data_IF_331946698945
#
_entry.id   IF_331946698945
#
_cell.length_a   1.000
_cell.length_b   1.000
_cell.length_c   1.000
_cell.angle_alpha   90.00
_cell.angle_beta   90.00
_cell.angle_gamma   90.00
#
_symmetry.space_group_name_H-M   'P 1'
#
loop_
_entity.id
_entity.type
_entity.pdbx_description
1 polymer ?
#
# COMPACT_ATOMS: atom_id res chain seq x y z
N UNK A 1 9.29 -9.57 -9.87
CA UNK A 1 8.61 -8.93 -8.21
C UNK A 1 7.70 -8.78 -8.09
N UNK A 2 6.47 -8.99 -7.28
CA UNK A 2 5.63 -8.36 -7.44
C UNK A 2 5.02 -7.33 -7.34
N UNK A 3 4.53 -6.82 -8.10
CA UNK A 3 4.12 -5.03 -8.01
C UNK A 3 2.96 -4.76 -7.09
N UNK A 4 2.14 -5.36 -6.49
CA UNK A 4 1.43 -5.20 -5.52
C UNK A 4 2.42 -5.19 -4.26
N UNK A 5 3.00 -5.64 -3.77
CA UNK A 5 3.89 -5.90 -2.58
C UNK A 5 4.43 -4.27 -2.81
N UNK A 6 5.67 -4.13 -3.88
CA UNK A 6 6.62 -3.02 -4.19
C UNK A 6 5.69 -1.67 -3.81
N UNK A 7 4.72 -1.68 -4.30
CA UNK A 7 3.90 -0.17 -4.42
C UNK A 7 3.20 -0.53 -2.70
N UNK A 8 2.71 -1.71 -2.30
CA UNK A 8 2.50 -0.89 -0.68
C UNK A 8 3.54 -0.85 -0.04
N UNK A 9 4.80 -1.52 -0.09
CA UNK A 9 5.96 -1.36 0.56
C UNK A 9 6.19 0.39 0.39
N UNK A 10 6.52 1.12 -0.90
CA UNK A 10 6.69 2.16 -1.46
C UNK A 10 6.09 3.48 -0.31
N UNK A 11 4.53 3.12 -0.14
CA UNK A 11 3.35 3.78 0.14
C UNK A 11 3.89 3.71 1.87
N UNK A 12 4.12 2.63 2.71
CA UNK A 12 4.64 2.67 3.80
C UNK A 12 6.13 3.42 4.53
N UNK A 13 6.64 3.16 3.27
CA UNK A 13 8.27 3.89 3.66
C UNK A 13 8.03 5.40 2.92
N UNK A 14 7.05 5.94 2.08
CA UNK A 14 6.89 7.28 2.10
C UNK A 14 6.24 8.01 3.29
N UNK A 15 5.47 7.52 3.87
CA UNK A 15 4.13 7.47 5.14
C UNK A 15 5.19 7.34 6.12
N UNK A 16 6.07 6.70 6.54
CA UNK A 16 7.04 6.51 7.49
C UNK A 16 8.05 7.65 7.40
N UNK A 17 8.57 8.16 6.80
CA UNK A 17 9.51 9.45 6.59
C UNK A 17 8.80 10.60 6.39
N UNK A 18 7.62 10.64 6.27
CA UNK A 18 6.53 11.58 5.95
C UNK A 18 5.99 11.94 7.35
N UNK A 19 5.57 11.43 7.72
CA UNK A 19 4.31 11.34 8.83
C UNK A 19 5.57 11.62 10.13
N UNK A 20 5.19 12.31 11.49
CA UNK A 20 6.26 12.55 12.42
C UNK A 20 5.34 12.23 13.56
N UNK A 21 6.04 11.14 14.52
CA UNK A 21 5.39 11.03 15.43
C UNK A 21 4.34 9.77 15.40
N UNK A 22 4.65 9.03 13.70
CA UNK A 22 3.66 7.70 13.88
C UNK A 22 4.18 6.96 13.36
N UNK A 23 3.82 5.84 13.50
CA UNK A 23 3.89 4.63 13.32
C UNK A 23 3.49 3.79 12.21
N UNK A 24 4.11 3.45 11.00
CA UNK A 24 3.40 2.67 10.17
C UNK A 24 3.62 1.30 10.00
N UNK A 25 3.11 0.55 9.55
CA UNK A 25 3.02 -0.78 9.52
C UNK A 25 2.16 -1.02 8.03
N UNK A 26 2.36 -2.15 7.62
CA UNK A 26 2.21 -2.92 6.34
C UNK A 26 1.16 -4.09 6.78
N UNK A 27 0.15 -4.39 6.77
CA UNK A 27 -0.61 -5.41 6.68
C UNK A 27 -0.65 -6.00 8.22
N UNK A 28 -0.97 -5.23 9.02
CA UNK A 28 -0.86 -5.49 10.35
C UNK A 28 -2.17 -6.00 10.64
N UNK A 29 -2.25 -7.32 11.61
CA UNK A 29 -3.75 -7.77 12.27
C UNK A 29 -3.72 -8.08 13.53
N UNK A 30 -2.04 -7.44 14.42
CA UNK A 30 -2.12 -7.51 15.57
C UNK A 30 -3.40 -6.51 16.30
N UNK A 31 -3.58 -6.11 17.37
CA UNK A 31 -4.20 -5.03 18.10
C UNK A 31 -2.76 -3.80 18.59
N UNK A 32 -3.07 -2.77 18.70
CA UNK A 32 -2.25 -1.48 18.84
C UNK A 32 -1.63 -1.81 20.55
N UNK A 33 -0.48 -1.90 20.55
CA UNK A 33 0.55 -1.87 21.74
C UNK A 33 0.38 -0.83 22.59
N UNK A 34 -0.15 -1.04 23.93
CA UNK A 34 -0.02 0.24 25.02
C UNK A 34 1.28 1.05 24.67
N UNK A 35 1.10 2.18 24.63
CA UNK A 35 2.02 3.42 23.97
C UNK A 35 2.23 4.10 23.04
N UNK A 36 1.47 3.22 21.57
CA UNK A 36 1.47 3.49 20.40
C UNK A 36 0.45 4.85 20.48
N UNK A 37 0.55 5.99 20.24
CA UNK A 37 -0.54 6.63 20.00
C UNK A 37 -0.44 7.22 18.49
N UNK A 38 -0.31 7.21 17.53
CA UNK A 38 -0.52 7.32 16.32
C UNK A 38 0.20 6.13 15.64
N UNK A 39 -0.80 5.87 14.66
CA UNK A 39 -0.27 4.19 14.16
C UNK A 39 -1.17 4.44 12.67
N UNK A 40 -0.45 4.18 11.58
CA UNK A 40 -1.15 4.17 10.31
C UNK A 40 -0.82 2.48 9.59
N UNK A 41 -1.40 2.10 9.30
CA UNK A 41 -1.57 0.74 8.96
C UNK A 41 -1.88 0.67 7.70
N UNK A 42 -1.37 0.35 6.58
CA UNK A 42 -1.52 -0.14 4.85
C UNK A 42 -1.38 -1.14 4.47
N UNK A 43 -2.81 -1.49 3.92
CA UNK A 43 -3.13 -2.60 3.35
C UNK A 43 -3.20 -2.63 1.85
N UNK A 44 -3.63 -3.78 1.46
CA UNK A 44 -4.18 -4.30 -0.04
C UNK A 44 -4.97 -5.52 0.01
N UNK A 45 -5.94 -5.52 0.43
CA UNK A 45 -6.94 -5.88 0.70
C UNK A 45 -7.45 -7.48 -0.57
N UNK A 46 -7.71 -6.36 -1.53
CA UNK A 46 -8.64 -6.88 -2.94
C UNK A 46 -7.32 -6.50 -4.27
N UNK A 47 -7.98 -7.46 -5.39
CA UNK A 47 -7.01 -6.97 -6.43
C UNK A 47 -8.38 -7.51 -7.56
N UNK A 48 -8.05 -6.83 -8.77
CA UNK A 48 -9.03 -7.13 -9.37
C UNK A 48 -7.61 -7.33 -10.95
N UNK A 49 -8.28 -8.69 -11.58
CA UNK A 49 -7.00 -8.59 -12.89
C UNK A 49 -8.38 -8.54 -14.13
N UNK A 50 -7.53 -8.03 -15.21
CA UNK A 50 -8.44 -8.21 -16.36
C UNK A 50 -7.16 -7.95 -17.81
N UNK A 51 -7.55 -8.66 -18.79
CA UNK A 51 -6.25 -8.67 -19.87
C UNK A 51 -6.33 -7.21 -19.97
N UNK A 52 -5.13 -6.78 -20.59
CA UNK A 52 -5.10 -5.72 -21.45
C UNK A 52 -4.63 -5.69 -22.85
N UNK A 53 -3.76 -7.00 -22.83
CA UNK A 53 -2.85 -7.50 -24.05
C UNK A 53 -3.00 -8.80 -24.20
N UNK A 54 -2.64 -9.22 -25.34
CA UNK A 54 -2.62 -10.74 -25.55
C UNK A 54 -1.77 -10.97 -25.31
N UNK A 55 -0.30 -10.41 -26.33
CA UNK A 55 0.79 -11.00 -26.67
C UNK A 55 1.97 -9.89 -26.42
N UNK A 56 2.80 -10.03 -25.68
CA UNK A 56 2.80 -10.62 -24.33
C UNK A 56 1.06 -10.68 -23.54
N UNK A 57 1.47 -11.37 -22.67
CA UNK A 57 0.03 -11.09 -21.56
C UNK A 57 0.18 -9.88 -20.88
N UNK A 58 -0.76 -8.91 -21.17
CA UNK A 58 -0.34 -7.93 -19.94
C UNK A 58 -1.72 -7.60 -19.31
N UNK A 59 -1.86 -8.08 -18.04
CA UNK A 59 -2.67 -7.48 -17.41
C UNK A 59 -2.49 -5.94 -16.60
N UNK A 60 -4.20 -5.67 -16.46
CA UNK A 60 -4.82 -4.53 -15.81
C UNK A 60 -4.75 -4.51 -14.45
N UNK A 61 -4.59 -4.26 -13.74
CA UNK A 61 -4.82 -4.64 -12.15
C UNK A 61 -5.42 -3.63 -11.32
N UNK A 62 -6.23 -3.39 -10.99
CA UNK A 62 -6.83 -2.55 -10.23
C UNK A 62 -7.02 -3.33 -8.41
N UNK A 63 -6.67 -2.62 -7.85
CA UNK A 63 -6.25 -3.17 -6.43
C UNK A 63 -7.13 -2.03 -5.40
N UNK A 64 -7.85 -2.23 -4.41
CA UNK A 64 -7.86 -1.51 -3.36
C UNK A 64 -7.11 -1.79 -2.27
N UNK A 65 -6.37 -0.01 -2.23
CA UNK A 65 -5.50 -0.26 -0.91
C UNK A 65 -6.17 0.88 0.07
N UNK A 66 -6.23 0.20 1.10
CA UNK A 66 -7.31 0.35 2.55
C UNK A 66 -5.85 1.14 3.27
N UNK A 67 -5.64 2.08 4.31
CA UNK A 67 -4.95 2.84 4.61
C UNK A 67 -6.02 3.48 5.95
N UNK A 68 -5.50 2.57 7.33
CA UNK A 68 -6.28 2.90 8.45
C UNK A 68 -5.27 3.70 9.67
N UNK A 69 -5.81 4.90 9.91
CA UNK A 69 -5.23 5.61 10.93
C UNK A 69 -6.19 5.55 12.48
N UNK A 70 -5.35 5.51 13.60
CA UNK A 70 -5.69 5.77 14.65
C UNK A 70 -5.03 6.88 15.66
N UNK A 71 -5.73 7.33 16.32
CA UNK A 71 -5.15 8.82 16.56
C UNK A 71 -5.55 8.58 18.31
N UNK A 72 -4.82 8.51 18.96
CA UNK A 72 -5.53 8.62 21.05
C UNK A 72 -4.88 10.58 21.06
N UNK A 73 -5.98 10.45 21.78
CA UNK A 73 -5.98 11.75 22.19
C UNK A 73 -4.73 12.28 23.83
N UNK A 74 -4.01 12.88 23.25
CA UNK A 74 -2.70 13.72 23.86
C UNK A 74 -3.38 15.08 24.57
N UNK A 75 -3.00 15.17 25.78
CA UNK A 75 -3.04 16.58 26.45
C UNK A 75 -3.69 17.93 25.78
N UNK A 76 -3.46 18.35 24.84
CA UNK A 76 -3.25 19.35 24.09
C UNK A 76 -4.24 19.16 22.55
N UNK A 77 -4.24 18.04 22.12
CA UNK A 77 -4.72 17.72 21.02
C UNK A 77 -6.13 17.14 21.08
N UNK A 78 -6.97 17.75 20.14
CA UNK A 78 -8.26 16.81 19.92
C UNK A 78 -8.03 15.59 18.87
N UNK A 79 -8.45 14.73 19.13
CA UNK A 79 -8.34 13.43 17.67
C UNK A 79 -8.59 13.69 16.56
N UNK A 80 -10.20 14.54 16.58
CA UNK A 80 -10.84 15.06 15.57
C UNK A 80 -9.49 16.09 14.85
N UNK A 81 -8.84 16.94 15.57
CA UNK A 81 -7.72 18.07 14.21
C UNK A 81 -7.14 17.24 14.07
N UNK A 82 -6.03 15.89 14.94
CA UNK A 82 -5.35 15.32 14.82
C UNK A 82 -5.68 14.05 13.36
N UNK A 83 -6.49 13.72 13.61
CA UNK A 83 -7.52 12.91 12.22
C UNK A 83 -7.28 13.15 11.20
N UNK A 84 -7.98 14.50 10.98
CA UNK A 84 -8.44 15.22 10.04
C UNK A 84 -6.84 15.55 9.12
N UNK A 85 -5.66 16.30 10.30
CA UNK A 85 -4.52 16.79 9.99
C UNK A 85 -3.50 15.55 8.93
N UNK A 86 -3.80 14.56 9.95
CA UNK A 86 -3.06 13.03 9.02
C UNK A 86 -4.07 12.58 7.45
N UNK A 87 -4.91 12.60 7.80
CA UNK A 87 -5.73 12.22 6.37
C UNK A 87 -5.17 13.38 5.19
N UNK A 88 -5.23 14.62 5.49
CA UNK A 88 -4.83 15.66 4.55
C UNK A 88 -3.78 15.28 4.51
N UNK A 89 -2.24 15.16 4.93
CA UNK A 89 -1.27 14.73 4.89
C UNK A 89 -0.70 13.47 3.58
N UNK A 90 -1.70 12.64 4.26
CA UNK A 90 -1.81 11.56 3.54
C UNK A 90 -2.07 11.42 2.01
N UNK A 91 -3.50 12.24 1.83
CA UNK A 91 -3.63 12.42 0.41
C UNK A 91 -2.87 13.52 -0.23
N UNK A 92 -2.16 14.45 0.36
CA UNK A 92 -1.33 15.35 0.00
C UNK A 92 -0.15 14.54 -0.70
N UNK A 93 0.19 13.65 0.03
CA UNK A 93 1.61 12.52 -0.38
C UNK A 93 1.36 11.73 -1.48
N UNK A 94 0.22 11.34 -1.44
CA UNK A 94 0.20 10.03 -2.39
C UNK A 94 -0.10 10.89 -3.98
N UNK A 95 -1.29 12.45 -3.79
CA UNK A 95 -1.19 12.78 -4.88
C UNK A 95 0.09 13.59 -6.11
N UNK A 96 0.93 14.01 -4.97
CA UNK A 96 1.78 14.97 -5.39
C UNK A 96 3.01 14.10 -5.78
N UNK A 97 3.11 12.63 -4.91
CA UNK A 97 4.58 12.04 -5.13
C UNK A 97 5.00 11.31 -6.53
N UNK A 98 5.70 12.27 -7.02
CA UNK A 98 5.98 11.44 -8.75
C UNK A 98 6.69 10.29 -8.66
N UNK A 99 7.13 9.50 -7.40
CA UNK A 99 8.01 8.57 -7.60
C UNK A 99 6.90 7.40 -7.80
N UNK A 100 5.93 7.79 -6.97
CA UNK A 100 4.76 6.63 -6.84
C UNK A 100 4.03 6.53 -8.04
N UNK A 101 3.56 7.78 -8.56
CA UNK A 101 3.21 7.97 -9.79
C UNK A 101 3.82 7.25 -11.16
N UNK A 102 4.97 7.11 -10.59
CA UNK A 102 5.96 5.86 -11.67
C UNK A 102 5.72 4.49 -11.65
N UNK A 103 5.14 4.46 -10.14
CA UNK A 103 4.75 3.04 -9.96
C UNK A 103 3.36 2.74 -10.27
N UNK A 104 2.41 3.30 -10.97
CA UNK A 104 1.33 3.29 -11.05
C UNK A 104 0.55 4.13 -12.13
N UNK A 105 -0.34 3.24 -12.72
CA UNK A 105 -1.29 4.64 -13.73
C UNK A 105 -1.89 5.06 -13.35
N UNK A 106 -3.05 4.77 -11.98
CA UNK A 106 -3.81 5.96 -11.87
C UNK A 106 -4.09 5.37 -10.08
N UNK A 107 -4.36 6.57 -9.33
CA UNK A 107 -4.60 6.50 -7.59
C UNK A 107 -5.88 7.48 -7.37
N UNK A 108 -6.87 7.26 -7.02
CA UNK A 108 -7.76 7.81 -6.82
C UNK A 108 -8.47 7.32 -5.62
N UNK A 109 -8.58 8.47 -4.21
CA UNK A 109 -9.41 8.47 -3.23
C UNK A 109 -11.07 8.17 -3.22
N UNK A 110 -11.09 7.62 -3.04
CA UNK A 110 -13.27 6.18 -3.09
C UNK A 110 -13.53 6.93 -1.35
N UNK A 111 -13.26 6.79 -0.71
CA UNK A 111 -14.17 7.00 0.89
C UNK A 111 -12.72 7.52 2.03
N UNK A 112 -13.40 7.78 2.61
CA UNK A 112 -12.91 8.67 3.96
C UNK A 112 -13.86 8.02 4.72
N UNK A 113 -13.62 6.99 6.14
CA UNK A 113 -14.72 6.78 6.51
C UNK A 113 -13.55 7.63 8.26
N UNK A 114 -14.14 7.61 9.18
CA UNK A 114 -13.89 8.51 10.26
C UNK A 114 -14.66 8.17 11.65
N UNK A 115 -14.26 7.42 12.80
CA UNK A 115 -14.82 6.74 13.63
C UNK A 115 -14.24 7.41 15.15
N UNK A 116 -15.22 7.84 16.46
CA UNK A 116 -14.29 8.46 17.56
C UNK A 116 -14.98 7.29 18.21
N UNK A 117 -14.15 6.55 19.09
CA UNK A 117 -14.45 6.33 20.14
C UNK A 117 -13.99 6.69 21.60
N UNK A 118 -14.94 6.57 22.72
CA UNK A 118 -14.70 7.14 24.07
C UNK A 118 -14.60 6.16 24.79
N UNK A 119 -13.29 5.78 24.95
CA UNK A 119 -12.82 4.54 26.01
C UNK A 119 -12.54 5.04 27.28
N UNK A 120 -13.43 4.93 28.70
CA UNK A 120 -13.27 5.80 29.78
C UNK A 120 -12.97 7.58 29.48
N UNK A 121 -11.32 7.72 29.48
CA UNK A 121 -11.24 9.24 30.17
C UNK A 121 -10.40 9.63 28.74
N UNK A 122 -9.90 8.57 27.96
CA UNK A 122 -9.34 8.76 26.74
C UNK A 122 -10.05 8.53 25.66
N UNK A 123 -10.34 9.65 24.45
CA UNK A 123 -11.02 9.42 23.56
C UNK A 123 -9.96 9.41 21.76
N UNK A 124 -10.42 7.79 20.96
CA UNK A 124 -9.59 7.90 20.34
C UNK A 124 -10.63 8.04 18.83
N UNK A 125 -9.58 8.73 17.62
CA UNK A 125 -9.70 8.72 16.69
C UNK A 125 -9.35 7.70 15.67
N UNK A 126 -10.30 6.81 14.37
CA UNK A 126 -10.25 6.39 13.65
C UNK A 126 -10.02 6.84 12.47
N UNK A 127 -9.69 6.49 11.25
CA UNK A 127 -9.91 6.71 10.14
C UNK A 127 -9.60 5.55 9.02
N UNK A 128 -10.81 5.43 8.28
CA UNK A 128 -10.17 4.61 6.93
C UNK A 128 -10.23 5.19 5.77
N UNK A 129 -9.31 5.11 5.25
CA UNK A 129 -9.04 6.25 3.74
C UNK A 129 -8.96 4.61 2.36
N UNK A 130 -9.59 4.62 1.60
CA UNK A 130 -9.68 3.78 0.39
C UNK A 130 -9.54 4.35 -0.72
N UNK A 131 -8.37 3.86 -1.05
CA UNK A 131 -7.79 4.02 -2.50
C UNK A 131 -7.94 2.71 -3.95
N UNK A 132 -8.53 3.57 -4.67
CA UNK A 132 -8.48 2.45 -6.27
C UNK A 132 -6.85 3.22 -6.70
N UNK A 133 -6.39 2.39 -6.97
CA UNK A 133 -4.96 2.21 -7.46
C UNK A 133 -5.04 1.25 -8.78
N UNK A 134 -4.71 1.27 -9.88
CA UNK A 134 -4.65 1.09 -11.39
C UNK A 134 -3.18 0.82 -11.82
N UNK A 135 -2.45 -0.06 -12.15
CA UNK A 135 -1.32 -0.86 -12.33
C UNK A 135 -1.14 -1.66 -13.58
N UNK A 136 0.14 -2.01 -14.44
CA UNK A 136 -0.35 -2.73 -15.49
C UNK A 136 1.02 -3.86 -14.91
N UNK A 137 0.70 -4.98 -15.02
CA UNK A 137 1.68 -5.66 -14.63
C UNK A 137 1.90 -7.22 -16.38
N UNK A 138 2.76 -7.99 -16.56
CA UNK A 138 2.93 -8.61 -17.37
C UNK A 138 3.55 -10.03 -16.30
N UNK A 139 2.44 -10.84 -16.50
CA UNK A 139 2.72 -12.47 -15.48
C UNK A 139 4.45 -12.78 -16.04
N UNK A 140 4.91 -12.80 -14.45
CA UNK A 140 6.45 -13.78 -14.80
C UNK A 140 6.35 -15.01 -15.05
N UNK A 141 6.63 -15.70 -16.42
CA UNK A 141 7.34 -16.75 -16.40
C UNK A 141 8.34 -17.24 -16.13
N UNK A 142 9.42 -16.81 -14.95
CA UNK A 142 10.54 -17.32 -14.28
C UNK A 142 11.30 -18.67 -14.61
N UNK A 143 10.03 -19.57 -14.22
CA UNK A 143 10.76 -20.89 -14.71
C UNK A 143 11.02 -21.55 -16.00
N UNK A 144 10.80 -21.17 -16.63
CA UNK A 144 10.55 -21.77 -18.48
C UNK A 144 11.33 -20.92 -19.11
N UNK A 145 12.44 -19.70 -18.68
CA UNK A 145 13.84 -19.42 -18.87
C UNK A 145 14.66 -19.95 -18.65
N UNK A 146 14.76 -20.46 -17.30
CA UNK A 146 16.19 -20.37 -17.16
C UNK A 146 15.99 -22.32 -17.53
N UNK A 147 14.70 -22.91 -17.66
CA UNK A 147 14.86 -23.97 -18.45
C UNK A 147 15.21 -23.84 -19.25
N UNK A 148 14.54 -23.17 -20.25
CA UNK A 148 15.06 -23.35 -21.75
C UNK A 148 16.84 -23.13 -21.50
N UNK A 149 17.43 -22.52 -21.11
CA UNK A 149 18.84 -21.51 -21.07
C UNK A 149 19.12 -22.91 -20.83
N UNK A 150 19.45 -23.61 -19.52
CA UNK A 150 19.93 -24.74 -18.43
C UNK A 150 19.86 -25.90 -20.02
N UNK A 151 18.60 -25.77 -20.49
CA UNK A 151 18.61 -26.93 -21.99
C UNK A 151 19.50 -27.02 -22.87
N UNK A 152 19.51 -25.20 -23.18
CA UNK A 152 20.33 -24.94 -24.34
C UNK A 152 21.57 -25.10 -24.32
N UNK A 153 22.53 -24.85 -23.04
CA UNK A 153 23.88 -25.12 -22.54
C UNK A 153 24.10 -26.54 -22.64
N UNK A 154 23.28 -27.76 -22.03
CA UNK A 154 23.57 -28.42 -22.23
C UNK A 154 23.44 -29.33 -23.75
N UNK A 155 22.29 -29.03 -24.36
CA UNK A 155 22.48 -29.10 -25.84
C UNK A 155 23.90 -28.83 -26.04
N UNK A 156 24.61 -27.82 -26.11
CA UNK A 156 25.78 -27.53 -27.11
C UNK A 156 26.61 -28.28 -26.28
N UNK A 157 27.05 -28.56 -24.90
CA UNK A 157 28.27 -29.66 -24.37
C UNK A 157 28.18 -31.08 -24.39
N UNK A 158 27.36 -31.16 -25.17
CA UNK A 158 26.52 -32.39 -25.81
C UNK A 158 26.88 -32.84 -27.24
N UNK A 159 27.16 -31.95 -28.16
CA UNK A 159 27.40 -31.66 -29.57
C UNK A 159 28.79 -30.83 -29.97
N UNK A 160 29.12 -30.72 -28.83
CA UNK A 160 30.71 -30.50 -29.01
C UNK A 160 31.38 -31.71 -28.65
#
# INVERSE_FOLDING_TARGET
MNRRKLIRDYIVDLLDRSLEDTQVYHSRRIPIASGECRVVNVSIEKEHSEPFAKSPLELKKTAELSIEILALDFEDENSDDLIDSITAKIEELLHFDESFHNLIDQCVLKSTETYYVRESEQEQGMARMVYEVIYFSIPHQTSRLDDFTQAFVQFKERNV
#
